data_IF_267867368031
#
_entry.id   IF_267867368031
#
_cell.length_a   1.000
_cell.length_b   1.000
_cell.length_c   1.000
_cell.angle_alpha   90.00
_cell.angle_beta   90.00
_cell.angle_gamma   90.00
#
_symmetry.space_group_name_H-M   'P 1'
#
loop_
_entity.id
_entity.type
_entity.pdbx_description
1 polymer ?
#
# COMPACT_ATOMS: atom_id res chain seq x y z
N UNK A 1 9.09 8.26 -3.44
CA UNK A 1 8.80 6.45 -3.97
C UNK A 1 8.16 6.43 -5.15
N UNK A 2 6.91 6.59 -4.80
CA UNK A 2 6.02 5.79 -5.27
C UNK A 2 5.19 6.82 -6.29
N UNK A 3 4.25 7.89 -5.69
CA UNK A 3 3.66 9.17 -6.48
C UNK A 3 4.43 10.22 -7.09
N UNK A 4 5.83 10.32 -6.50
CA UNK A 4 6.78 11.35 -6.54
C UNK A 4 6.17 12.84 -5.79
N UNK A 5 5.10 12.80 -5.08
CA UNK A 5 4.82 14.13 -3.98
C UNK A 5 4.06 13.26 -2.88
N UNK A 6 4.00 14.44 -1.93
CA UNK A 6 2.80 13.85 -0.75
C UNK A 6 1.62 14.03 -0.98
N UNK A 7 1.26 12.38 -0.17
CA UNK A 7 0.49 11.62 -0.06
C UNK A 7 -0.83 12.82 0.23
N UNK A 8 -0.92 13.22 1.72
CA UNK A 8 -1.75 14.52 2.00
C UNK A 8 -1.29 15.69 2.61
N UNK A 9 -1.78 16.25 1.78
CA UNK A 9 -0.78 17.97 1.75
C UNK A 9 -1.86 18.40 2.74
N UNK A 10 -1.94 18.72 3.73
CA UNK A 10 -2.63 19.86 4.17
C UNK A 10 -1.89 21.18 4.83
N UNK A 11 -2.56 21.88 4.55
CA UNK A 11 -1.84 23.44 5.47
C UNK A 11 -1.94 23.44 6.88
N UNK A 12 -2.74 22.93 7.70
CA UNK A 12 -3.10 22.54 8.74
C UNK A 12 -3.50 21.20 9.42
N UNK A 13 -3.57 21.65 10.66
CA UNK A 13 -4.16 20.06 11.28
C UNK A 13 -5.49 19.88 10.81
N UNK A 14 -6.16 20.47 11.18
CA UNK A 14 -7.96 20.52 10.53
C UNK A 14 -8.03 19.98 9.18
N UNK A 15 -7.00 20.63 8.20
CA UNK A 15 -7.06 20.48 7.09
C UNK A 15 -6.47 18.76 6.41
N UNK A 16 -5.66 18.59 7.29
CA UNK A 16 -4.58 17.34 7.40
C UNK A 16 -5.63 16.61 7.59
N UNK A 17 -6.25 16.41 8.68
CA UNK A 17 -7.25 15.37 9.42
C UNK A 17 -8.34 15.39 8.09
N UNK A 18 -8.99 16.04 7.16
CA UNK A 18 -9.84 16.60 6.45
C UNK A 18 -9.54 15.72 5.45
N UNK A 19 -8.31 15.63 4.92
CA UNK A 19 -7.74 15.15 3.54
C UNK A 19 -7.43 13.46 4.01
N UNK A 20 -7.43 13.25 4.88
CA UNK A 20 -7.11 11.61 5.21
C UNK A 20 -8.28 11.10 5.62
N UNK A 21 -9.54 11.47 6.24
CA UNK A 21 -10.67 10.93 6.02
C UNK A 21 -11.43 11.06 4.49
N UNK A 22 -11.40 12.05 4.05
CA UNK A 22 -11.49 12.22 2.74
C UNK A 22 -10.66 10.99 1.68
N UNK A 23 -9.94 10.34 2.40
CA UNK A 23 -9.22 9.97 1.31
C UNK A 23 -9.50 8.42 1.54
N UNK A 24 -10.07 7.80 2.57
CA UNK A 24 -10.51 6.51 3.14
C UNK A 24 -12.01 6.85 3.27
N UNK A 25 -12.41 7.73 2.47
CA UNK A 25 -14.01 7.63 2.19
C UNK A 25 -15.11 7.71 3.84
N UNK A 26 -14.49 8.46 4.60
CA UNK A 26 -14.85 8.19 6.07
C UNK A 26 -15.86 9.08 6.04
N UNK A 27 -17.27 9.48 6.40
CA UNK A 27 -17.89 10.70 6.72
C UNK A 27 -18.53 11.16 5.01
N UNK A 28 -18.56 10.41 3.98
CA UNK A 28 -19.09 11.15 2.96
C UNK A 28 -21.01 10.29 2.87
N UNK A 29 -21.77 11.19 2.65
CA UNK A 29 -23.04 10.62 1.94
C UNK A 29 -23.28 9.75 0.75
N UNK A 30 -22.19 9.21 0.18
CA UNK A 30 -21.90 8.73 -1.62
C UNK A 30 -20.89 7.78 -1.25
N UNK A 31 -20.68 6.67 -1.38
CA UNK A 31 -19.31 5.63 -1.11
C UNK A 31 -18.77 6.10 -2.30
N UNK A 32 -17.76 6.73 -2.10
CA UNK A 32 -16.58 7.20 -2.88
C UNK A 32 -15.59 6.14 -2.60
N UNK A 33 -15.95 4.63 -3.23
CA UNK A 33 -14.82 4.08 -2.82
C UNK A 33 -13.17 4.45 -2.62
N UNK A 34 -12.89 3.87 -1.76
CA UNK A 34 -11.08 4.75 -1.61
C UNK A 34 -10.66 5.13 -2.32
N UNK A 35 -10.31 6.65 -2.45
CA UNK A 35 -9.78 7.63 -3.29
C UNK A 35 -8.72 7.21 -3.29
N UNK A 36 -7.61 6.65 -1.96
CA UNK A 36 -6.28 6.25 -2.08
C UNK A 36 -6.21 5.36 -3.62
N UNK A 37 -6.81 4.22 -3.59
CA UNK A 37 -6.40 3.20 -4.67
C UNK A 37 -6.60 3.99 -5.72
N UNK A 38 -7.81 4.55 -6.37
CA UNK A 38 -8.01 6.22 -6.98
C UNK A 38 -6.63 6.53 -7.70
N UNK A 39 -5.88 7.26 -6.77
CA UNK A 39 -4.58 8.12 -6.72
C UNK A 39 -3.59 7.21 -7.11
N UNK A 40 -3.43 6.37 -6.58
CA UNK A 40 -2.12 5.02 -7.35
C UNK A 40 -2.52 4.81 -8.35
N UNK A 41 -3.80 4.42 -8.93
CA UNK A 41 -3.98 3.46 -10.03
C UNK A 41 -3.98 4.80 -11.17
N UNK A 42 -4.55 6.00 -10.73
CA UNK A 42 -3.88 7.41 -11.87
C UNK A 42 -2.86 7.68 -11.69
N UNK A 43 -1.50 7.14 -11.30
CA UNK A 43 -0.45 7.50 -11.32
C UNK A 43 0.20 6.14 -11.71
N UNK A 44 -0.26 5.20 -11.65
CA UNK A 44 0.56 4.05 -12.54
C UNK A 44 -0.01 4.27 -14.38
N UNK A 45 -1.08 4.33 -14.74
CA UNK A 45 -1.51 4.47 -15.58
C UNK A 45 -1.08 6.40 -16.53
N UNK A 46 -0.96 7.09 -15.52
CA UNK A 46 0.11 8.49 -16.35
C UNK A 46 1.43 7.51 -16.04
N UNK A 47 2.08 6.80 -16.11
CA UNK A 47 3.57 5.85 -15.85
C UNK A 47 4.59 6.91 -14.83
N UNK A 48 3.66 7.42 -13.71
CA UNK A 48 4.52 8.11 -12.75
C UNK A 48 5.11 7.51 -11.75
N UNK A 49 4.64 6.12 -11.57
CA UNK A 49 5.11 5.95 -10.38
C UNK A 49 5.49 4.31 -11.28
N UNK A 50 6.45 3.68 -10.86
CA UNK A 50 6.63 1.92 -10.97
C UNK A 50 5.48 1.05 -11.08
N UNK A 51 5.37 -0.01 -11.70
CA UNK A 51 4.10 -0.82 -11.37
C UNK A 51 3.44 -1.19 -10.12
N UNK A 52 2.72 -0.88 -9.48
CA UNK A 52 2.28 -1.21 -8.20
C UNK A 52 1.95 -2.24 -8.72
N UNK A 53 2.10 -3.93 -7.88
CA UNK A 53 1.85 -5.06 -7.93
C UNK A 53 0.55 -4.94 -7.35
N UNK A 54 -0.29 -6.11 -7.18
CA UNK A 54 -1.20 -6.23 -6.20
C UNK A 54 -0.89 -6.69 -5.04
N UNK A 55 -0.07 -7.37 -4.46
CA UNK A 55 0.81 -7.42 -3.31
C UNK A 55 1.38 -5.96 -2.50
N UNK A 56 1.66 -5.18 -3.52
CA UNK A 56 2.46 -3.77 -3.09
C UNK A 56 1.10 -2.94 -2.79
N UNK A 57 -0.26 -2.85 -3.27
CA UNK A 57 -1.19 -2.07 -2.85
C UNK A 57 -1.79 -2.97 -1.28
N UNK A 58 -1.63 -4.20 -1.43
CA UNK A 58 -2.53 -5.17 -0.17
C UNK A 58 -1.34 -4.20 1.15
N UNK A 59 -0.09 -3.95 0.83
CA UNK A 59 0.87 -3.82 2.02
C UNK A 59 0.35 -2.61 1.78
N UNK A 60 0.11 -1.43 1.25
CA UNK A 60 0.16 0.21 1.36
C UNK A 60 -1.25 0.12 2.16
N UNK A 61 -2.42 -0.50 1.98
CA UNK A 61 -3.65 -0.19 2.36
C UNK A 61 -3.56 -0.91 4.13
N UNK A 62 -2.71 -2.06 4.17
CA UNK A 62 -2.59 -2.23 5.72
C UNK A 62 -1.52 -0.92 6.61
N UNK A 63 -0.95 -0.49 5.74
CA UNK A 63 0.32 0.28 6.73
C UNK A 63 -0.72 1.76 6.41
N UNK A 64 -1.66 1.98 5.79
CA UNK A 64 -2.79 3.68 5.90
C UNK A 64 -3.48 2.68 6.63
N UNK A 65 -4.28 1.90 7.48
CA UNK A 65 -4.94 1.26 8.01
C UNK A 65 -5.16 2.87 8.95
N UNK A 66 -6.52 3.25 8.94
CA UNK A 66 -6.86 4.50 9.93
C UNK A 66 -7.19 3.60 11.14
N UNK A 67 -8.03 2.66 11.75
CA UNK A 67 -7.64 1.90 12.95
C UNK A 67 -6.40 1.59 13.40
N UNK A 68 -5.77 1.69 14.65
CA UNK A 68 -4.17 1.62 14.97
C UNK A 68 -4.13 0.10 15.23
N UNK A 69 -5.08 -0.45 15.98
CA UNK A 69 -5.38 -1.92 16.32
C UNK A 69 -5.56 -2.52 14.62
N UNK A 70 -6.05 -2.19 14.22
CA UNK A 70 -5.84 -3.23 12.64
C UNK A 70 -4.91 -2.99 11.70
N UNK A 71 -3.45 -1.71 11.86
CA UNK A 71 -2.75 -1.55 11.22
C UNK A 71 -1.65 -2.46 11.54
N UNK A 72 -0.82 -2.92 10.20
CA UNK A 72 -0.10 -4.07 10.02
C UNK A 72 1.20 -3.16 10.62
N UNK A 73 1.80 -4.46 11.59
CA UNK A 73 2.98 -4.43 12.61
C UNK A 73 3.73 -4.24 11.62
N UNK A 74 5.16 -4.35 11.89
CA UNK A 74 6.92 -3.77 11.63
C UNK A 74 6.92 -5.40 10.95
N UNK A 75 6.86 -6.07 11.90
CA UNK A 75 7.46 -7.81 11.72
C UNK A 75 6.48 -8.56 10.80
N UNK A 76 4.98 -8.20 10.39
CA UNK A 76 4.40 -8.52 9.66
C UNK A 76 4.21 -8.39 8.27
N UNK A 77 5.02 -6.82 8.43
CA UNK A 77 5.12 -6.19 6.90
C UNK A 77 6.66 -6.68 6.40
N UNK A 78 7.26 -6.96 7.02
CA UNK A 78 8.89 -7.54 7.06
C UNK A 78 8.21 -9.07 5.80
N UNK A 79 7.36 -9.68 6.67
CA UNK A 79 7.10 -11.09 6.16
C UNK A 79 5.99 -10.89 5.14
N UNK A 80 5.47 -9.81 4.72
CA UNK A 80 4.28 -9.83 3.93
C UNK A 80 4.46 -10.47 2.06
N UNK A 81 3.99 -10.72 1.38
CA UNK A 81 4.33 -11.33 0.33
C UNK A 81 4.72 -10.31 -0.71
N UNK A 82 4.58 -9.17 -0.82
CA UNK A 82 5.29 -7.77 -1.30
C UNK A 82 7.22 -8.02 -1.66
N UNK A 83 7.02 -8.44 -0.44
CA UNK A 83 9.04 -8.07 -0.34
C UNK A 83 9.75 -9.79 -1.11
N UNK A 84 8.82 -10.88 -1.30
CA UNK A 84 9.44 -12.08 -1.74
C UNK A 84 8.92 -12.45 -3.48
N UNK A 85 8.05 -10.85 -3.98
CA UNK A 85 7.39 -10.89 -5.21
C UNK A 85 8.66 -10.92 -6.32
N UNK A 86 9.47 -10.13 -5.67
CA UNK A 86 10.77 -9.68 -6.62
C UNK A 86 12.47 -10.47 -6.20
N UNK A 87 12.16 -11.17 -4.99
CA UNK A 87 13.30 -12.24 -4.90
C UNK A 87 13.62 -13.13 -5.77
N UNK A 88 15.00 -12.74 -6.93
CA UNK A 88 15.37 -13.79 -7.99
C UNK A 88 15.81 -14.86 -7.48
N UNK A 89 16.77 -14.83 -5.94
CA UNK A 89 17.13 -16.13 -5.57
C UNK A 89 15.95 -16.95 -4.90
N UNK A 90 14.79 -16.59 -4.46
CA UNK A 90 13.95 -17.26 -3.78
C UNK A 90 13.13 -18.25 -3.72
N UNK A 91 13.24 -18.52 -5.49
CA UNK A 91 12.82 -19.39 -6.42
C UNK A 91 13.63 -20.62 -6.40
N UNK A 92 15.04 -20.45 -6.01
CA UNK A 92 16.21 -21.23 -5.89
C UNK A 92 16.58 -22.14 -4.82
N UNK A 93 16.45 -21.42 -3.48
CA UNK A 93 16.13 -21.62 -2.04
C UNK A 93 15.42 -23.01 -1.79
N UNK A 94 13.97 -22.60 -2.54
CA UNK A 94 13.10 -23.70 -2.27
C UNK A 94 13.45 -25.16 -3.12
N UNK A 95 13.85 -24.85 -4.21
CA UNK A 95 14.18 -26.58 -4.79
C UNK A 95 14.85 -26.83 -4.18
N UNK A 96 16.05 -26.38 -3.30
CA UNK A 96 17.16 -27.22 -3.07
C UNK A 96 17.01 -28.32 -1.71
N UNK A 97 15.64 -27.80 -1.21
CA UNK A 97 15.14 -28.20 -0.09
C UNK A 97 14.32 -29.63 -0.27
N UNK A 98 13.37 -29.84 -1.58
CA UNK A 98 12.98 -31.31 -1.90
C UNK A 98 13.59 -32.20 -2.50
N UNK A 99 14.65 -32.33 -2.94
CA UNK A 99 15.68 -33.50 -3.39
C UNK A 99 16.55 -34.38 -2.20
N UNK A 100 16.40 -33.81 -0.80
CA UNK A 100 16.95 -34.77 0.49
C UNK A 100 15.95 -35.15 1.08
N UNK A 101 15.22 -35.73 0.94
CA UNK A 101 14.64 -36.57 1.87
C UNK A 101 13.39 -37.73 0.92
#
# INVERSE_FOLDING_TARGET
MLLKQVLFKGRCEIEQLRIIYMSFGIGCAKPYGNQLLRRFLDAMTLGRTPMLTQLGFDLLNRLLRFDPDKRITADEALNHGWFKEFDPYFFWFTKTRKQSA
#
